data_IF_382105670057
#
_entry.id   IF_382105670057
#
_cell.length_a   1.000
_cell.length_b   1.000
_cell.length_c   1.000
_cell.angle_alpha   90.00
_cell.angle_beta   90.00
_cell.angle_gamma   90.00
#
_symmetry.space_group_name_H-M   'P 1'
#
loop_
_entity.id
_entity.type
_entity.pdbx_description
1 polymer ?
#
# COMPACT_ATOMS: atom_id res chain seq x y z
N UNK A 1 -87.60 -35.59 -32.77
CA UNK A 1 -86.58 -35.20 -32.59
C UNK A 1 -86.47 -33.45 -31.95
N UNK A 2 -86.67 -33.68 -30.66
CA UNK A 2 -86.94 -32.58 -29.94
C UNK A 2 -85.77 -31.80 -29.43
N UNK A 3 -85.68 -30.62 -29.67
CA UNK A 3 -84.38 -29.27 -29.20
C UNK A 3 -85.11 -29.05 -27.98
N UNK A 4 -84.74 -28.79 -26.97
CA UNK A 4 -85.08 -27.94 -25.73
C UNK A 4 -85.54 -26.51 -25.93
N UNK A 5 -86.33 -26.01 -25.39
CA UNK A 5 -86.17 -24.21 -25.25
C UNK A 5 -85.49 -23.68 -24.34
N UNK A 6 -84.32 -22.95 -25.61
CA UNK A 6 -82.87 -21.92 -24.96
C UNK A 6 -83.57 -20.87 -23.86
N UNK A 7 -83.01 -20.79 -22.62
CA UNK A 7 -82.95 -20.49 -22.05
C UNK A 7 -83.39 -18.99 -21.85
N UNK A 8 -83.60 -18.19 -21.63
CA UNK A 8 -83.89 -16.67 -21.62
C UNK A 8 -82.88 -16.00 -21.25
N UNK A 9 -81.70 -15.67 -22.17
CA UNK A 9 -81.17 -14.33 -21.96
C UNK A 9 -81.38 -13.33 -20.81
N UNK A 10 -80.73 -13.77 -19.41
CA UNK A 10 -81.12 -12.45 -18.47
C UNK A 10 -80.39 -11.13 -18.69
N UNK A 11 -80.94 -10.22 -19.28
CA UNK A 11 -80.43 -9.07 -19.04
C UNK A 11 -80.09 -8.53 -17.96
N UNK A 12 -78.70 -8.35 -17.73
CA UNK A 12 -77.78 -7.74 -16.86
C UNK A 12 -78.14 -6.37 -16.84
N UNK A 13 -78.66 -6.19 -15.24
CA UNK A 13 -79.41 -5.45 -15.08
C UNK A 13 -77.94 -3.93 -15.30
N UNK A 14 -78.08 -2.59 -16.06
CA UNK A 14 -76.88 -1.79 -16.23
C UNK A 14 -76.78 -1.49 -14.81
N UNK A 15 -75.27 -1.93 -14.46
CA UNK A 15 -74.41 -1.72 -13.36
C UNK A 15 -74.98 -0.02 -12.86
N UNK A 16 -75.56 0.35 -11.51
CA UNK A 16 -75.61 1.48 -11.39
C UNK A 16 -74.11 2.63 -11.14
N UNK A 17 -73.25 3.27 -12.46
CA UNK A 17 -72.44 4.43 -12.28
C UNK A 17 -71.84 4.59 -10.77
N UNK A 18 -72.77 4.25 -9.87
CA UNK A 18 -72.47 4.80 -8.52
C UNK A 18 -71.88 3.19 -7.74
N UNK A 19 -71.82 2.02 -8.32
CA UNK A 19 -71.47 1.10 -8.01
C UNK A 19 -70.34 0.86 -8.69
N UNK A 20 -70.14 0.91 -10.05
CA UNK A 20 -69.08 0.91 -10.59
C UNK A 20 -67.45 2.23 -10.19
N UNK A 21 -67.96 3.47 -10.21
CA UNK A 21 -67.29 4.33 -9.23
C UNK A 21 -66.51 3.27 -8.05
N UNK A 22 -67.41 3.29 -7.06
CA UNK A 22 -67.00 2.23 -5.62
C UNK A 22 -66.15 1.09 -5.87
N UNK A 23 -66.46 0.19 -7.04
CA UNK A 23 -65.61 -0.78 -7.01
C UNK A 23 -64.03 -0.46 -7.91
N UNK A 24 -64.14 0.97 -8.70
CA UNK A 24 -63.01 1.35 -9.08
C UNK A 24 -62.11 2.07 -8.29
N UNK A 25 -62.53 2.30 -7.30
CA UNK A 25 -62.26 3.16 -5.98
C UNK A 25 -61.41 1.93 -4.97
N UNK A 26 -62.42 1.58 -5.16
CA UNK A 26 -61.51 -0.27 -4.49
C UNK A 26 -60.27 -1.07 -5.38
N UNK A 27 -60.46 -0.98 -5.99
CA UNK A 27 -59.86 -1.66 -7.21
C UNK A 27 -58.30 -0.65 -7.57
N UNK A 28 -58.88 0.86 -7.19
CA UNK A 28 -57.63 1.74 -6.92
C UNK A 28 -56.68 1.38 -5.75
N UNK A 29 -57.67 1.75 -4.83
CA UNK A 29 -56.92 1.54 -3.31
C UNK A 29 -56.39 0.22 -3.49
N UNK A 30 -56.70 -0.99 -3.70
CA UNK A 30 -56.04 -1.88 -3.44
C UNK A 30 -54.90 -2.54 -4.54
N UNK A 31 -54.92 -1.34 -5.70
CA UNK A 31 -53.20 -1.64 -6.46
C UNK A 31 -52.64 -0.15 -6.12
N UNK A 32 -52.51 0.38 -5.52
CA UNK A 32 -51.82 1.40 -4.69
C UNK A 32 -50.62 0.55 -4.30
N UNK A 33 -50.01 0.64 -5.48
CA UNK A 33 -48.49 0.25 -5.07
C UNK A 33 -48.06 1.01 -4.30
N UNK A 34 -47.42 0.60 -3.22
CA UNK A 34 -46.46 1.34 -2.07
C UNK A 34 -45.64 2.53 -2.95
N UNK A 35 -45.56 3.60 -2.79
CA UNK A 35 -44.37 4.18 -3.48
C UNK A 35 -42.96 3.37 -3.10
N UNK A 36 -42.65 2.38 -4.12
CA UNK A 36 -41.19 1.81 -3.97
C UNK A 36 -40.22 2.97 -3.72
N UNK A 37 -39.59 2.78 -2.74
CA UNK A 37 -38.83 4.20 -1.89
C UNK A 37 -37.96 4.93 -2.83
N UNK A 38 -38.79 6.01 -3.75
CA UNK A 38 -38.00 6.73 -4.56
C UNK A 38 -37.08 7.53 -4.24
N UNK A 39 -37.07 7.66 -2.56
CA UNK A 39 -35.96 8.65 -2.01
C UNK A 39 -34.71 7.33 -1.71
N UNK A 40 -34.26 6.84 -2.60
CA UNK A 40 -32.48 6.44 -2.36
C UNK A 40 -32.25 7.21 -1.20
N UNK A 41 -31.57 6.82 -0.27
CA UNK A 41 -30.60 7.67 1.12
C UNK A 41 -29.49 8.31 0.27
N UNK A 42 -29.78 9.03 -0.53
CA UNK A 42 -28.44 9.28 -1.57
C UNK A 42 -27.53 10.03 -0.20
N UNK A 43 -27.51 10.64 0.59
CA UNK A 43 -26.88 10.94 1.89
C UNK A 43 -26.13 9.62 2.24
N UNK A 44 -26.63 8.79 3.00
CA UNK A 44 -26.25 7.54 3.54
C UNK A 44 -25.32 6.91 2.46
N UNK A 45 -25.74 6.96 1.21
CA UNK A 45 -24.89 6.39 0.26
C UNK A 45 -23.35 6.87 0.49
N UNK A 46 -23.78 8.54 -0.12
CA UNK A 46 -22.61 9.19 0.14
C UNK A 46 -21.35 9.09 1.13
N UNK A 47 -22.38 8.87 2.26
CA UNK A 47 -21.56 8.85 3.64
C UNK A 47 -20.55 7.65 3.62
N UNK A 48 -21.17 6.38 3.03
CA UNK A 48 -20.46 4.98 3.09
C UNK A 48 -19.31 5.18 1.43
N UNK A 49 -19.49 5.64 0.88
CA UNK A 49 -18.15 6.08 0.09
C UNK A 49 -17.36 6.58 0.68
N UNK A 50 -17.74 7.97 1.46
CA UNK A 50 -16.56 8.87 1.93
C UNK A 50 -15.79 8.12 3.18
N UNK A 51 -16.44 7.35 3.58
CA UNK A 51 -15.85 6.46 4.82
C UNK A 51 -15.01 5.31 4.08
N UNK A 52 -15.49 5.14 3.39
CA UNK A 52 -14.26 4.04 2.09
C UNK A 52 -13.03 4.59 1.59
N UNK A 53 -13.72 6.16 0.81
CA UNK A 53 -12.86 6.73 -0.11
C UNK A 53 -11.30 7.27 1.18
N UNK A 54 -11.80 7.42 2.75
CA UNK A 54 -11.20 7.90 3.58
C UNK A 54 -10.35 6.67 3.89
N UNK A 55 -11.07 5.78 4.24
CA UNK A 55 -10.12 3.99 4.72
C UNK A 55 -9.33 3.94 3.21
N UNK A 56 -9.45 4.07 1.99
CA UNK A 56 -8.79 3.38 1.17
C UNK A 56 -7.50 4.61 1.33
N UNK A 57 -7.61 5.90 1.30
CA UNK A 57 -6.53 6.98 1.16
C UNK A 57 -5.84 6.83 2.61
N UNK A 58 -6.14 6.43 3.64
CA UNK A 58 -5.36 6.17 4.50
C UNK A 58 -4.80 4.88 4.84
N UNK A 59 -5.08 3.70 3.89
CA UNK A 59 -4.51 2.61 3.73
C UNK A 59 -3.32 2.43 3.04
N UNK A 60 -3.56 3.61 1.80
CA UNK A 60 -2.87 3.66 0.88
C UNK A 60 -1.03 4.95 1.56
N UNK A 61 -1.87 5.76 2.59
CA UNK A 61 -0.36 6.68 2.99
C UNK A 61 -0.10 5.83 3.86
N UNK A 62 -0.48 4.47 4.41
CA UNK A 62 0.09 3.51 5.46
C UNK A 62 1.48 2.94 4.51
N UNK A 63 1.15 2.76 3.28
CA UNK A 63 2.03 1.94 1.99
C UNK A 63 3.47 2.77 1.82
N UNK A 64 3.10 3.93 1.74
CA UNK A 64 4.09 4.84 1.11
C UNK A 64 5.23 5.05 2.16
N UNK A 65 5.07 4.90 2.95
CA UNK A 65 6.82 4.61 3.74
C UNK A 65 6.13 4.73 5.37
N UNK A 66 6.02 3.41 5.75
CA UNK A 66 6.31 3.15 6.92
C UNK A 66 7.73 2.95 7.01
N UNK A 67 8.55 3.84 6.80
CA UNK A 67 9.82 3.39 7.60
C UNK A 67 10.01 3.02 8.89
N UNK A 68 10.53 1.76 9.41
CA UNK A 68 9.91 1.15 10.70
C UNK A 68 10.75 2.95 11.46
N UNK A 69 10.67 3.49 12.07
CA UNK A 69 11.33 4.46 13.07
C UNK A 69 11.19 3.89 14.07
N UNK A 70 11.84 2.99 13.79
CA UNK A 70 12.62 2.33 15.57
C UNK A 70 13.23 3.76 16.15
N UNK A 71 12.63 3.85 17.42
CA UNK A 71 13.36 4.61 18.33
C UNK A 71 14.71 4.86 18.52
N UNK A 72 15.73 3.55 17.70
CA UNK A 72 16.80 3.68 17.95
C UNK A 72 17.53 3.38 16.77
N UNK A 73 17.12 4.19 15.42
CA UNK A 73 17.37 4.72 14.15
C UNK A 73 17.24 6.87 14.24
N UNK A 74 19.06 7.10 14.09
CA UNK A 74 19.32 8.24 13.84
C UNK A 74 19.49 8.44 12.15
N UNK A 75 19.28 8.78 11.45
CA UNK A 75 19.24 9.09 9.73
C UNK A 75 20.31 10.35 9.36
N UNK A 76 21.86 10.22 9.22
CA UNK A 76 22.37 11.17 8.50
C UNK A 76 22.03 12.35 8.08
N UNK A 77 22.34 13.79 8.29
CA UNK A 77 21.74 15.08 7.43
C UNK A 77 22.61 14.95 6.32
N UNK A 78 22.43 15.70 5.13
CA UNK A 78 22.85 16.24 4.10
C UNK A 78 23.05 18.04 4.39
N UNK A 79 24.16 18.19 3.68
CA UNK A 79 24.02 19.62 3.90
C UNK A 79 23.67 20.36 2.66
N UNK A 80 23.29 18.92 1.63
CA UNK A 80 23.21 19.68 0.21
C UNK A 80 21.55 19.47 -0.13
N UNK A 81 20.89 20.27 0.22
CA UNK A 81 19.55 20.79 -0.47
C UNK A 81 19.20 20.19 -2.20
N UNK A 82 19.67 19.59 -3.30
CA UNK A 82 19.00 19.04 -4.09
C UNK A 82 18.40 18.11 -4.01
N UNK A 83 17.28 18.62 -4.31
CA UNK A 83 15.70 17.15 -4.44
C UNK A 83 16.54 16.55 -5.74
N UNK A 84 16.08 15.57 -5.15
CA UNK A 84 16.03 14.37 -6.77
C UNK A 84 15.25 14.75 -7.46
N UNK A 85 15.57 14.30 -8.52
CA UNK A 85 14.52 14.55 -10.00
C UNK A 85 13.08 13.86 -10.32
N UNK A 86 13.43 12.87 -9.05
CA UNK A 86 12.07 12.26 -9.29
C UNK A 86 12.01 11.30 -7.78
N UNK A 87 11.02 11.10 -7.38
CA UNK A 87 11.10 9.86 -6.22
C UNK A 87 11.83 8.29 -6.71
N UNK A 88 12.85 8.20 -5.80
CA UNK A 88 13.60 6.77 -5.99
C UNK A 88 12.27 5.55 -5.91
N UNK A 89 12.12 4.97 -6.78
CA UNK A 89 11.24 3.42 -6.98
C UNK A 89 12.23 2.55 -6.34
N UNK A 90 12.34 1.98 -5.60
CA UNK A 90 13.06 1.02 -5.54
C UNK A 90 13.04 0.41 -4.15
N UNK A 91 13.50 -1.01 -3.77
CA UNK A 91 13.98 -1.61 -2.85
C UNK A 91 14.28 -1.17 -1.89
N UNK A 92 13.77 -0.88 -1.07
CA UNK A 92 14.13 -0.37 0.74
C UNK A 92 14.77 -1.33 1.28
N UNK A 93 16.17 -1.09 1.43
CA UNK A 93 17.45 -2.03 2.10
C UNK A 93 17.34 -1.08 3.72
N UNK A 94 17.45 -1.51 4.95
CA UNK A 94 17.17 -0.82 6.12
C UNK A 94 18.59 -0.90 7.18
N UNK A 95 19.28 -0.27 7.35
CA UNK A 95 20.59 -0.49 8.18
C UNK A 95 20.50 -0.23 9.60
N UNK A 96 20.22 -0.62 10.49
CA UNK A 96 20.19 -0.09 11.66
C UNK A 96 20.79 -0.51 12.39
N UNK A 97 21.26 -0.36 13.66
CA UNK A 97 22.10 -0.29 14.71
C UNK A 97 21.94 -1.65 15.22
N UNK A 98 21.25 -2.50 15.33
CA UNK A 98 20.93 -3.62 15.92
C UNK A 98 20.89 -4.84 14.42
N UNK A 99 19.93 -4.48 13.33
CA UNK A 99 20.03 -5.87 12.54
C UNK A 99 20.00 -4.62 10.87
N UNK A 100 19.96 -5.57 9.93
CA UNK A 100 19.62 -5.60 8.54
C UNK A 100 18.42 -5.83 8.07
N UNK A 101 17.37 -5.01 7.15
CA UNK A 101 15.96 -5.11 6.38
C UNK A 101 15.94 -4.73 5.28
N UNK A 102 15.14 -5.99 4.76
CA UNK A 102 14.72 -5.74 3.47
C UNK A 102 13.28 -5.63 3.39
N UNK A 103 13.20 -4.80 2.93
CA UNK A 103 11.52 -4.17 2.71
C UNK A 103 11.11 -4.64 4.02
N UNK A 104 10.62 -5.65 4.35
CA UNK A 104 9.42 -5.75 5.91
C UNK A 104 10.80 -6.69 6.51
N UNK A 105 11.48 -7.32 5.80
CA UNK A 105 11.79 -8.68 6.69
C UNK A 105 13.47 -8.36 7.06
N UNK A 106 13.42 -8.98 8.61
CA UNK A 106 14.75 -9.28 9.14
C UNK A 106 15.41 -10.05 8.26
N UNK A 107 16.72 -9.56 7.98
CA UNK A 107 17.55 -10.53 7.42
C UNK A 107 18.91 -10.76 8.21
N UNK A 108 19.68 -9.96 8.84
CA UNK A 108 20.60 -10.60 9.66
C UNK A 108 20.88 -9.72 10.23
N UNK A 109 21.03 -9.82 11.70
CA UNK A 109 21.56 -8.94 12.84
C UNK A 109 22.69 -8.38 12.76
N UNK A 110 23.12 -7.10 13.08
CA UNK A 110 24.48 -6.44 13.40
C UNK A 110 24.83 -6.77 14.57
N UNK A 111 26.20 -7.07 14.65
CA UNK A 111 26.87 -7.34 16.08
C UNK A 111 27.45 -6.40 16.56
N UNK A 112 27.78 -5.45 17.73
CA UNK A 112 28.44 -4.41 18.40
C UNK A 112 29.84 -4.31 17.62
N UNK A 113 30.97 -5.06 17.56
CA UNK A 113 32.01 -5.37 16.82
C UNK A 113 31.87 -4.90 14.95
N UNK A 114 31.25 -4.80 14.66
CA UNK A 114 30.66 -4.11 13.48
C UNK A 114 31.68 -3.42 12.43
N UNK A 115 31.98 -2.38 13.43
CA UNK A 115 32.89 -1.20 13.10
C UNK A 115 34.28 -1.54 12.76
N UNK A 116 34.72 -3.03 13.16
CA UNK A 116 35.98 -3.87 13.23
C UNK A 116 35.79 -4.75 11.94
N UNK A 117 34.77 -5.33 12.30
CA UNK A 117 34.64 -7.03 11.31
C UNK A 117 33.16 -7.01 10.43
N UNK A 118 32.65 -6.03 10.08
CA UNK A 118 31.23 -6.13 9.55
C UNK A 118 30.51 -6.78 10.31
N UNK A 119 29.53 -7.63 9.52
CA UNK A 119 28.66 -8.84 9.73
C UNK A 119 29.72 -9.87 10.20
N UNK A 120 28.96 -10.88 11.11
CA UNK A 120 29.32 -12.25 11.53
C UNK A 120 30.09 -13.57 10.51
N UNK A 121 31.38 -13.85 10.26
CA UNK A 121 31.70 -15.00 9.39
C UNK A 121 30.21 -16.30 9.03
N UNK A 122 29.69 -15.69 10.00
CA UNK A 122 28.42 -17.11 9.36
C UNK A 122 27.56 -16.76 8.75
N UNK A 123 27.62 -15.50 8.53
CA UNK A 123 26.42 -14.68 7.96
C UNK A 123 26.94 -14.52 6.11
N UNK A 124 28.76 -14.67 6.05
CA UNK A 124 29.61 -14.44 4.54
C UNK A 124 29.69 -15.90 4.01
N UNK A 125 29.46 -15.55 2.92
CA UNK A 125 30.00 -16.80 1.73
C UNK A 125 31.49 -17.79 2.13
N UNK A 126 31.95 -17.05 2.47
CA UNK A 126 33.29 -17.32 2.56
C UNK A 126 34.27 -17.34 3.79
N UNK A 127 35.05 -16.11 3.84
CA UNK A 127 36.06 -16.08 5.00
C UNK A 127 35.40 -14.63 5.82
N UNK A 128 35.76 -14.49 7.10
CA UNK A 128 35.86 -13.40 7.82
C UNK A 128 36.18 -12.00 6.98
N UNK A 129 37.06 -12.05 5.88
CA UNK A 129 37.05 -10.79 5.44
C UNK A 129 36.02 -10.90 3.95
N UNK A 130 35.62 -11.79 3.65
CA UNK A 130 34.46 -11.97 2.60
C UNK A 130 33.30 -10.40 2.72
N UNK A 131 33.20 -9.63 1.92
CA UNK A 131 31.96 -8.58 1.72
C UNK A 131 30.78 -9.04 1.32
N UNK A 132 30.32 -10.60 0.68
CA UNK A 132 28.86 -10.69 0.44
C UNK A 132 28.49 -11.41 1.65
N UNK A 133 26.93 -10.77 1.89
CA UNK A 133 26.39 -11.24 2.78
C UNK A 133 25.06 -12.18 2.46
N UNK A 134 25.50 -13.97 2.25
CA UNK A 134 24.62 -14.28 2.12
C UNK A 134 22.99 -14.29 2.23
N UNK A 135 22.41 -14.24 3.41
CA UNK A 135 21.19 -14.21 3.55
C UNK A 135 20.61 -12.46 2.80
N UNK A 136 21.22 -11.65 3.18
CA UNK A 136 20.79 -10.31 2.16
C UNK A 136 20.98 -10.52 0.70
N UNK A 137 21.85 -11.25 0.35
CA UNK A 137 21.73 -11.93 -0.96
C UNK A 137 20.69 -12.74 -1.38
N UNK A 138 20.44 -13.57 -0.55
CA UNK A 138 18.98 -14.33 -0.75
C UNK A 138 18.19 -13.64 -0.95
N UNK A 139 17.60 -12.66 0.08
CA UNK A 139 16.39 -12.10 0.31
C UNK A 139 16.67 -11.20 -1.13
N UNK A 140 17.70 -10.10 -1.58
CA UNK A 140 17.67 -9.53 -2.45
C UNK A 140 17.12 -10.04 -3.98
N UNK A 141 17.53 -11.29 -4.11
CA UNK A 141 17.42 -12.34 -4.94
C UNK A 141 15.66 -12.67 -5.71
N UNK A 142 15.34 -13.19 -4.24
CA UNK A 142 14.01 -13.27 -4.26
C UNK A 142 12.96 -12.02 -4.33
N UNK A 143 13.55 -11.30 -4.30
CA UNK A 143 12.61 -9.68 -4.38
C UNK A 143 12.88 -9.45 -6.09
N UNK A 144 14.21 -9.58 -6.32
CA UNK A 144 15.09 -8.90 -7.91
C UNK A 144 13.86 -10.07 -9.03
N UNK A 145 13.73 -11.32 -8.82
CA UNK A 145 12.74 -12.18 -9.19
C UNK A 145 11.32 -11.95 -9.45
N UNK A 146 10.80 -10.90 -8.58
CA UNK A 146 9.66 -10.82 -8.09
C UNK A 146 9.65 -9.69 -9.30
N UNK A 147 10.29 -8.74 -8.58
CA UNK A 147 10.57 -7.51 -9.59
C UNK A 147 10.66 -7.17 -11.19
N UNK A 148 11.59 -7.92 -11.77
CA UNK A 148 11.37 -8.59 -13.03
C UNK A 148 10.03 -9.19 -13.44
N UNK A 149 9.59 -10.09 -12.87
CA UNK A 149 8.21 -10.82 -13.37
C UNK A 149 7.41 -9.18 -13.51
N UNK A 150 7.12 -8.17 -12.77
CA UNK A 150 5.93 -6.98 -12.84
C UNK A 150 6.69 -6.21 -13.89
N UNK A 151 7.79 -6.06 -13.85
CA UNK A 151 8.58 -5.25 -15.16
C UNK A 151 8.06 -5.71 -16.23
N UNK A 152 8.22 -6.66 -16.44
CA UNK A 152 8.57 -7.67 -17.90
C UNK A 152 6.67 -7.57 -18.13
N UNK A 153 5.67 -7.62 -17.44
CA UNK A 153 4.35 -7.38 -17.30
C UNK A 153 3.55 -6.17 -17.65
N UNK A 154 4.67 -5.38 -17.14
CA UNK A 154 4.00 -3.52 -16.97
C UNK A 154 5.07 -3.12 -18.64
N UNK A 155 5.65 -3.86 -19.12
CA UNK A 155 6.54 -3.20 -20.26
C UNK A 155 7.78 -2.34 -19.97
N UNK A 156 7.92 -2.14 -18.69
CA UNK A 156 9.02 -1.71 -18.09
C UNK A 156 10.41 -2.39 -18.19
N UNK A 157 11.56 -1.74 -18.23
CA UNK A 157 12.94 -2.19 -18.51
C UNK A 157 13.18 -3.19 -17.45
N UNK A 158 13.33 -4.61 -17.25
CA UNK A 158 13.69 -5.83 -16.43
C UNK A 158 15.41 -5.31 -16.04
N UNK A 159 16.18 -4.75 -16.17
CA UNK A 159 17.59 -4.15 -15.94
C UNK A 159 17.67 -3.18 -14.78
N UNK A 160 16.49 -2.67 -15.36
CA UNK A 160 16.77 -1.15 -13.99
C UNK A 160 16.22 -1.56 -12.66
N UNK A 161 16.55 -2.20 -11.72
CA UNK A 161 16.09 -2.55 -10.61
C UNK A 161 16.82 -1.40 -9.38
N UNK A 162 16.43 -0.34 -8.96
CA UNK A 162 16.79 0.74 -8.11
C UNK A 162 17.00 -0.36 -6.37
N UNK A 163 17.80 0.58 -5.47
CA UNK A 163 17.29 0.24 -4.50
C UNK A 163 17.62 1.21 -3.39
N UNK A 164 17.15 1.49 -2.41
CA UNK A 164 17.36 2.35 -1.33
C UNK A 164 17.68 2.26 -0.13
N UNK A 165 19.29 2.47 -0.13
CA UNK A 165 19.83 2.67 1.36
C UNK A 165 19.35 3.41 2.32
N UNK A 166 19.34 3.07 3.49
CA UNK A 166 18.78 3.50 4.45
C UNK A 166 19.56 2.98 5.59
N UNK A 167 20.35 4.16 6.45
CA UNK A 167 21.91 4.04 7.17
C UNK A 167 21.48 4.52 8.53
N UNK A 168 21.77 4.26 9.56
CA UNK A 168 21.70 4.65 10.83
C UNK A 168 23.30 5.70 10.57
N UNK A 169 23.05 6.85 11.58
CA UNK A 169 24.29 7.62 11.35
C UNK A 169 25.32 6.92 12.15
N UNK A 170 25.38 5.95 12.71
CA UNK A 170 26.27 5.25 13.51
C UNK A 170 26.22 4.16 13.02
N UNK A 171 26.46 3.46 11.55
CA UNK A 171 26.59 2.51 10.80
C UNK A 171 28.41 2.52 10.87
N UNK A 172 28.28 1.27 10.96
CA UNK A 172 30.52 1.26 10.43
C UNK A 172 30.30 1.41 9.00
N UNK A 173 31.23 2.25 8.37
CA UNK A 173 31.54 1.89 6.67
C UNK A 173 32.44 0.81 6.08
N UNK A 174 32.84 -0.01 7.31
CA UNK A 174 32.83 -1.20 6.98
C UNK A 174 31.15 -2.39 6.87
N UNK A 175 30.75 -2.16 7.46
CA UNK A 175 29.53 -2.42 7.29
C UNK A 175 28.41 -2.04 5.83
N UNK A 176 28.63 -1.12 5.97
CA UNK A 176 27.79 -0.52 4.54
C UNK A 176 28.80 -0.93 3.69
N UNK A 177 29.99 -0.82 3.40
CA UNK A 177 30.53 -1.53 2.04
C UNK A 177 30.11 -2.75 1.89
N UNK A 178 30.14 -3.78 2.29
CA UNK A 178 29.29 -5.56 2.52
C UNK A 178 27.89 -4.91 2.28
N UNK A 179 27.17 -4.43 2.60
CA UNK A 179 25.73 -4.15 2.46
C UNK A 179 25.83 -3.77 0.72
N UNK A 180 26.29 -2.50 0.56
CA UNK A 180 26.82 -1.98 -0.98
C UNK A 180 27.15 -3.30 -1.87
N UNK A 181 28.35 -3.66 -1.72
CA UNK A 181 28.70 -4.68 -2.27
C UNK A 181 27.87 -6.16 -2.47
N UNK A 182 26.93 -6.11 -1.95
CA UNK A 182 26.02 -7.48 -1.57
C UNK A 182 24.99 -7.26 -2.94
N UNK A 183 24.56 -5.79 -2.63
CA UNK A 183 23.26 -4.85 -3.49
C UNK A 183 24.09 -5.37 -5.11
N UNK A 184 25.06 -4.65 -4.98
CA UNK A 184 25.90 -4.68 -6.54
C UNK A 184 25.67 -6.10 -7.18
N UNK A 185 25.74 -7.02 -6.07
CA UNK A 185 26.05 -8.81 -6.52
C UNK A 185 25.02 -9.49 -7.09
N UNK A 186 23.42 -8.37 -6.60
CA UNK A 186 22.67 -9.01 -6.71
C UNK A 186 21.71 -8.26 -8.02
N UNK A 187 22.42 -7.75 -8.65
CA UNK A 187 22.12 -6.88 -9.71
C UNK A 187 21.10 -5.69 -9.55
N UNK A 188 21.45 -4.91 -8.33
CA UNK A 188 21.07 -3.74 -8.66
C UNK A 188 22.08 -2.62 -9.43
N UNK A 189 20.76 -2.08 -10.22
CA UNK A 189 22.14 -0.83 -11.08
C UNK A 189 22.40 0.39 -10.28
N UNK A 190 21.33 0.85 -9.80
CA UNK A 190 21.51 2.20 -8.73
C UNK A 190 21.33 1.81 -7.71
N UNK A 191 21.60 2.78 -6.59
CA UNK A 191 21.57 2.95 -5.18
C UNK A 191 21.26 4.66 -4.82
N UNK A 192 20.13 4.40 -4.38
CA UNK A 192 20.08 6.07 -3.64
C UNK A 192 19.81 5.60 -2.05
N UNK A 193 21.23 6.75 -1.80
CA UNK A 193 21.42 6.87 -0.26
C UNK A 193 20.29 7.85 1.08
N UNK A 194 19.21 7.25 1.48
CA UNK A 194 18.10 8.43 1.97
C UNK A 194 18.99 8.70 2.97
N UNK A 195 19.27 10.23 3.53
CA UNK A 195 19.52 11.32 3.97
C UNK A 195 18.50 12.54 4.64
N UNK A 196 18.30 12.45 5.67
CA UNK A 196 17.46 13.55 6.29
C UNK A 196 18.10 15.58 5.25
N UNK A 197 17.51 16.27 5.12
CA UNK A 197 17.70 17.69 4.49
C UNK A 197 18.10 18.16 5.77
N UNK A 198 19.40 18.51 5.74
CA UNK A 198 19.73 19.37 7.11
C UNK A 198 19.16 21.03 6.54
N UNK A 199 18.89 21.19 7.51
CA UNK A 199 18.23 22.79 7.29
C UNK A 199 19.62 23.73 7.58
N UNK A 200 19.28 25.17 6.66
CA UNK A 200 20.50 26.13 6.20
C UNK A 200 21.15 25.94 7.70
N UNK A 201 22.55 26.03 7.25
CA UNK A 201 23.88 26.20 8.18
C UNK A 201 23.56 27.97 8.49
N UNK A 202 22.47 27.85 10.04
CA UNK A 202 22.21 29.48 10.30
C UNK A 202 21.21 29.30 11.46
N UNK A 203 21.01 28.77 11.62
CA UNK A 203 19.71 28.09 12.66
C UNK A 203 20.32 27.29 13.51
N UNK A 204 20.49 28.46 14.56
CA UNK A 204 20.95 27.91 16.06
C UNK A 204 20.04 27.56 16.30
N UNK A 205 20.35 26.18 17.24
CA UNK A 205 19.92 25.42 17.92
C UNK A 205 19.57 25.97 19.17
N UNK A 206 18.27 26.36 19.86
CA UNK A 206 18.15 26.99 21.37
C UNK A 206 19.28 26.15 22.12
N UNK A 207 19.90 26.60 22.56
CA UNK A 207 20.48 25.77 23.75
C UNK A 207 19.75 25.14 25.13
N UNK A 208 19.43 24.21 25.09
CA UNK A 208 18.76 23.28 26.39
C UNK A 208 19.39 23.68 27.65
N UNK A 209 18.72 25.00 28.49
CA UNK A 209 19.39 25.98 29.58
C UNK A 209 18.91 24.79 30.64
N UNK A 210 19.85 24.89 31.77
CA UNK A 210 19.76 23.88 32.60
C UNK A 210 18.98 23.55 33.39
#
# INVERSE_FOLDING_TARGET
>A
MNQPPGRPIERAKPASLAVYKRELRKAIQKNKVEPEIAFLNITAMMDMMTIILVFLLKSLSTSTASLPQSEDMQLPKSILTTEPDSEPEGLAVIVSRSQIIVGETVVAPVPPDAAQYGIEARYKRGSRNDYFIVPLGSALQAWRDTDKRIRMATGKDPSQSEAILIADLSTPYRLLTEVMFTLGQSEFSKFHMMVLQGGKLGSKEPAAAP
#
